data_IF_431466243856
#
_entry.id   IF_431466243856
#
_cell.length_a   1.000
_cell.length_b   1.000
_cell.length_c   1.000
_cell.angle_alpha   90.00
_cell.angle_beta   90.00
_cell.angle_gamma   90.00
#
_symmetry.space_group_name_H-M   'P 1'
#
loop_
_entity.id
_entity.type
_entity.pdbx_description
1 polymer ?
#
# COMPACT_ATOMS: atom_id res chain seq x y z
N UNK A 1 -20.02 -0.37 -13.10
CA UNK A 1 -19.01 0.51 -13.87
C UNK A 1 -18.16 0.47 -12.52
N UNK A 2 -17.25 0.33 -12.51
CA UNK A 2 -15.92 0.01 -12.06
C UNK A 2 -15.04 1.46 -11.96
N UNK A 3 -15.08 1.81 -10.08
CA UNK A 3 -14.02 2.97 -10.36
C UNK A 3 -13.03 2.72 -9.56
N UNK A 4 -11.72 3.39 -9.86
CA UNK A 4 -10.38 2.83 -9.36
C UNK A 4 -11.01 3.89 -7.98
N UNK A 5 -10.28 3.38 -6.73
CA UNK A 5 -10.63 4.11 -6.21
C UNK A 5 -8.89 4.13 -5.28
N UNK A 6 -8.94 5.50 -4.22
CA UNK A 6 -7.32 5.96 -3.70
C UNK A 6 -7.85 5.30 -2.29
N UNK A 7 -6.65 4.56 -2.34
CA UNK A 7 -6.77 3.45 -0.88
C UNK A 7 -5.47 4.12 -0.33
N UNK A 8 -5.17 4.26 1.08
CA UNK A 8 -4.13 4.71 1.68
C UNK A 8 -3.69 3.25 2.50
N UNK A 9 -2.64 3.47 2.49
CA UNK A 9 -1.67 1.40 3.18
C UNK A 9 -0.84 2.07 4.43
N UNK A 10 -1.52 2.31 5.56
CA UNK A 10 -0.71 2.89 6.35
C UNK A 10 -0.94 1.29 7.74
N UNK A 11 0.90 1.24 8.22
CA UNK A 11 0.68 0.19 9.11
C UNK A 11 1.83 0.68 10.12
N UNK A 12 1.74 0.27 11.05
CA UNK A 12 2.46 0.73 12.40
C UNK A 12 4.01 -0.25 12.14
N UNK A 13 4.96 -0.32 13.23
CA UNK A 13 5.67 -0.68 12.90
C UNK A 13 5.51 -2.60 13.20
N UNK A 14 5.05 -2.60 14.28
CA UNK A 14 4.43 -4.19 14.18
C UNK A 14 3.25 -4.78 13.41
N UNK A 15 2.83 -4.13 12.99
CA UNK A 15 1.70 -4.33 12.00
C UNK A 15 2.11 -4.69 10.54
N UNK A 16 3.34 -4.24 10.10
CA UNK A 16 3.47 -4.09 8.66
C UNK A 16 4.00 -5.42 7.91
N UNK A 17 4.44 -6.43 8.78
CA UNK A 17 4.27 -7.77 8.03
C UNK A 17 3.02 -8.32 8.07
N UNK A 18 1.73 -8.04 8.37
CA UNK A 18 0.68 -8.38 8.76
C UNK A 18 -0.05 -7.56 7.38
N UNK A 19 0.59 -6.48 7.22
CA UNK A 19 0.11 -5.07 6.13
C UNK A 19 0.36 -5.97 4.77
N UNK A 20 1.56 -6.72 4.84
CA UNK A 20 2.24 -7.08 3.53
C UNK A 20 1.74 -8.60 3.29
N UNK A 21 0.97 -9.16 4.26
CA UNK A 21 0.29 -10.66 4.20
C UNK A 21 -1.12 -10.41 3.16
N UNK A 22 -1.48 -9.27 4.14
CA UNK A 22 -2.79 -8.61 3.52
C UNK A 22 -2.73 -8.13 1.81
N UNK A 23 -1.87 -7.69 1.39
CA UNK A 23 -1.35 -6.95 0.36
C UNK A 23 -1.63 -8.09 -0.70
N UNK A 24 -0.65 -8.97 -0.56
CA UNK A 24 0.02 -10.57 -1.77
C UNK A 24 -1.51 -10.76 -1.72
N UNK A 25 -2.42 -10.86 -0.25
CA UNK A 25 -3.49 -11.82 -0.84
C UNK A 25 -5.00 -11.20 -1.72
N UNK A 26 -4.83 -9.50 -1.54
CA UNK A 26 -5.33 -9.12 -2.50
C UNK A 26 -4.82 -7.88 -3.68
N UNK A 27 -4.00 -8.67 -3.87
CA UNK A 27 -2.64 -7.91 -4.78
C UNK A 27 -3.41 -7.89 -6.46
N UNK A 28 -4.07 -8.81 -6.52
CA UNK A 28 -4.89 -8.39 -7.88
C UNK A 28 -6.35 -7.59 -7.69
N UNK A 29 -6.60 -7.06 -6.61
CA UNK A 29 -8.01 -6.55 -6.42
C UNK A 29 -7.27 -5.26 -6.30
N UNK A 30 -6.15 -5.37 -5.72
CA UNK A 30 -5.45 -4.08 -5.31
C UNK A 30 -4.77 -2.87 -6.40
N UNK A 31 -4.28 -3.69 -7.43
CA UNK A 31 -3.61 -3.56 -8.73
C UNK A 31 -4.62 -2.90 -9.77
N UNK A 32 -5.82 -2.87 -9.43
CA UNK A 32 -6.72 -2.33 -9.98
C UNK A 32 -6.99 -0.91 -9.31
N UNK A 33 -6.69 -0.06 -8.53
CA UNK A 33 -6.87 0.56 -7.65
C UNK A 33 -5.68 2.26 -7.18
N UNK A 34 -5.85 2.86 -7.49
CA UNK A 34 -4.28 3.71 -6.70
C UNK A 34 -4.38 3.24 -5.01
N UNK A 35 -3.12 3.03 -5.48
CA UNK A 35 -2.41 2.87 -4.16
C UNK A 35 -1.69 3.80 -3.40
N UNK A 36 -1.68 4.64 -2.42
CA UNK A 36 -0.61 5.58 -1.44
C UNK A 36 -0.50 5.12 -0.28
N UNK A 37 0.58 5.38 0.29
CA UNK A 37 1.57 5.23 1.73
C UNK A 37 2.70 5.99 1.54
N UNK A 38 2.71 5.79 3.06
CA UNK A 38 4.37 6.48 3.63
C UNK A 38 5.30 5.83 3.35
N UNK A 39 5.98 6.85 3.11
CA UNK A 39 7.63 6.48 2.77
C UNK A 39 8.08 4.97 3.20
N UNK A 40 8.51 4.75 4.00
CA UNK A 40 8.83 3.07 4.09
C UNK A 40 7.67 1.87 4.03
N UNK A 41 6.38 2.40 4.48
CA UNK A 41 4.84 1.29 4.42
C UNK A 41 5.09 1.48 2.24
N UNK A 42 5.15 2.24 1.75
CA UNK A 42 5.28 2.10 0.08
C UNK A 42 6.51 1.34 -0.69
N UNK A 43 7.45 1.88 -0.12
CA UNK A 43 8.73 0.86 -0.35
C UNK A 43 8.20 -0.65 -0.13
N UNK A 44 8.01 -0.91 1.13
CA UNK A 44 8.44 -1.95 1.63
C UNK A 44 7.35 -3.39 0.87
N UNK A 45 5.98 -2.34 0.72
CA UNK A 45 4.78 -2.85 -0.30
C UNK A 45 4.99 -3.86 -1.76
N UNK A 46 5.66 -1.88 -2.03
CA UNK A 46 6.14 -2.13 -3.52
C UNK A 46 7.27 -3.32 -3.42
N UNK A 47 8.04 -3.11 -2.95
CA UNK A 47 9.26 -4.19 -3.57
C UNK A 47 8.57 -6.04 -2.98
N UNK A 48 8.09 -6.16 -1.68
CA UNK A 48 7.40 -7.23 -1.65
C UNK A 48 6.51 -8.03 -2.35
N UNK A 49 5.35 -6.98 -2.70
CA UNK A 49 4.15 -7.78 -3.48
C UNK A 49 4.50 -7.04 -4.87
N UNK A 50 5.00 -5.84 -5.13
CA UNK A 50 5.01 -5.50 -6.85
C UNK A 50 3.99 -4.92 -6.84
N UNK A 51 3.42 -3.60 -5.91
CA UNK A 51 2.25 -3.25 -6.10
C UNK A 51 3.06 -1.79 -6.38
N UNK A 52 2.41 -1.04 -7.61
CA UNK A 52 2.36 0.43 -7.75
C UNK A 52 1.87 1.33 -6.61
N UNK A 53 2.34 1.95 -5.57
CA UNK A 53 2.10 2.42 -4.70
C UNK A 53 3.06 4.16 -4.76
N UNK A 54 2.22 4.93 -4.76
CA UNK A 54 2.08 6.12 -4.36
C UNK A 54 2.91 6.70 -3.25
N UNK A 55 3.90 7.31 -3.33
CA UNK A 55 4.49 7.72 -1.74
C UNK A 55 4.08 8.84 -1.43
N UNK A 56 3.48 8.51 -0.30
CA UNK A 56 3.07 10.27 0.62
C UNK A 56 3.60 10.16 1.48
N UNK A 57 4.47 11.31 1.55
CA UNK A 57 5.34 12.42 2.80
C UNK A 57 4.35 12.06 3.66
N UNK A 58 5.05 12.16 4.87
CA UNK A 58 4.53 12.23 6.17
C UNK A 58 4.19 13.76 6.49
N UNK A 59 3.13 13.82 6.71
CA UNK A 59 2.60 15.39 7.23
C UNK A 59 3.55 15.51 8.35
N UNK A 60 3.62 14.98 8.75
CA UNK A 60 4.12 15.18 10.08
C UNK A 60 4.58 16.08 10.15
N UNK A 61 4.40 16.29 9.85
CA UNK A 61 4.47 16.69 9.59
C UNK A 61 4.56 16.91 9.03
#
# INVERSE_FOLDING_TARGET
IEKQKNIALIAHDGKKQDMLKWCMDNKEILQQHNLSGTGTTARMIADHVGLKIKVVHGTDG
#
